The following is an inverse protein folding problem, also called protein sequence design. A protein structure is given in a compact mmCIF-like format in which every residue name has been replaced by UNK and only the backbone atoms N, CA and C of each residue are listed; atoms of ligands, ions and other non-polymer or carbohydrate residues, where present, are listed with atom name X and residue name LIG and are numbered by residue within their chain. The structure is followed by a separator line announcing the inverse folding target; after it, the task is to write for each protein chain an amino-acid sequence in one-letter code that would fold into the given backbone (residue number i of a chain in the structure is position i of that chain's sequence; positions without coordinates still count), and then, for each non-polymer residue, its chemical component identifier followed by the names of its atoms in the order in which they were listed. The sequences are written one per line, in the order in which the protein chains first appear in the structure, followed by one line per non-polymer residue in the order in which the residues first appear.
data_IF_525224650559
#
_entry.id   IF_525224650559
#
_cell.length_a   1.000
_cell.length_b   1.000
_cell.length_c   1.000
_cell.angle_alpha   90.00
_cell.angle_beta   90.00
_cell.angle_gamma   90.00
#
_symmetry.space_group_name_H-M   'P 1'
#
loop_
_entity.id
_entity.type
_entity.pdbx_description
1 polymer ?
#
# COMPACT_ATOMS: atom_id res chain seq x y z
N UNK A 1 -12.85 -1.17 -20.22
CA UNK A 1 -12.58 0.37 -20.06
C UNK A 1 -13.64 1.46 -19.19
N UNK A 2 -15.19 0.81 -19.58
CA UNK A 2 -16.14 1.01 -18.47
C UNK A 2 -16.07 0.62 -17.03
N UNK A 3 -15.32 -0.57 -16.30
CA UNK A 3 -15.04 -0.70 -15.09
C UNK A 3 -14.74 0.90 -13.89
N UNK A 4 -13.88 1.70 -14.14
CA UNK A 4 -13.08 2.64 -13.47
C UNK A 4 -14.59 3.19 -13.53
N UNK A 5 -15.12 3.78 -14.47
CA UNK A 5 -15.60 4.91 -14.76
C UNK A 5 -16.95 4.38 -13.96
N UNK A 6 -17.67 3.35 -14.32
CA UNK A 6 -18.90 2.42 -13.27
C UNK A 6 -18.55 2.90 -11.74
N UNK A 7 -17.41 1.83 -11.62
CA UNK A 7 -17.30 2.31 -10.07
C UNK A 7 -17.15 3.35 -9.57
N UNK A 8 -16.91 4.80 -10.46
CA UNK A 8 -16.71 6.04 -9.60
C UNK A 8 -18.22 6.54 -9.52
N UNK A 9 -18.60 6.36 -10.47
CA UNK A 9 -20.32 6.39 -10.30
C UNK A 9 -21.04 5.98 -9.59
N UNK A 10 -20.52 4.68 -8.86
CA UNK A 10 -21.52 3.89 -8.00
C UNK A 10 -20.83 4.56 -6.42
N UNK A 11 -19.83 5.55 -6.68
CA UNK A 11 -19.63 6.42 -5.42
C UNK A 11 -20.27 7.19 -5.46
N UNK A 12 -20.52 8.23 -6.56
CA UNK A 12 -21.33 9.45 -6.62
C UNK A 12 -21.86 9.98 -5.32
N UNK A 13 -22.76 9.68 -4.75
CA UNK A 13 -23.44 10.14 -3.50
C UNK A 13 -22.32 10.32 -2.21
N UNK A 14 -21.39 9.81 -2.18
CA UNK A 14 -19.88 9.70 -1.26
C UNK A 14 -19.48 10.72 -1.45
N UNK A 15 -18.91 11.11 -2.81
CA UNK A 15 -18.16 12.10 -3.50
C UNK A 15 -18.86 13.60 -3.47
N UNK A 16 -20.14 13.57 -3.16
CA UNK A 16 -21.00 15.05 -3.07
C UNK A 16 -21.23 15.57 -1.72
N UNK A 17 -20.95 14.38 -0.69
CA UNK A 17 -20.73 15.00 0.96
C UNK A 17 -20.41 16.15 1.23
N UNK A 18 -18.79 16.53 0.89
CA UNK A 18 -18.39 18.02 0.29
C UNK A 18 -18.95 19.33 0.55
N UNK A 19 -19.74 19.18 -0.51
CA UNK A 19 -20.82 19.93 -0.79
C UNK A 19 -22.04 20.36 -0.04
N UNK A 20 -22.03 19.65 1.30
CA UNK A 20 -23.30 19.43 2.21
C UNK A 20 -22.44 20.09 3.21
N UNK A 21 -21.52 19.24 3.68
CA UNK A 21 -20.17 19.70 4.94
C UNK A 21 -18.82 19.77 4.88
N UNK A 22 -18.69 21.71 4.33
CA UNK A 22 -17.76 22.03 4.49
C UNK A 22 -16.47 22.11 5.26
N UNK A 23 -16.72 20.87 6.36
CA UNK A 23 -15.21 20.22 7.37
C UNK A 23 -14.71 19.24 6.51
N UNK A 24 -15.22 18.66 5.57
CA UNK A 24 -14.41 17.82 4.75
C UNK A 24 -13.97 18.36 4.10
N UNK A 25 -12.79 17.62 3.90
CA UNK A 25 -11.91 17.90 2.51
C UNK A 25 -12.10 16.99 1.15
N UNK A 26 -12.48 17.62 0.00
CA UNK A 26 -12.59 17.15 -1.25
C UNK A 26 -11.56 16.07 -1.62
N UNK A 27 -10.63 16.08 -1.08
CA UNK A 27 -9.60 15.12 -1.29
C UNK A 27 -9.49 14.33 -0.33
N UNK A 28 -8.44 12.73 -0.76
CA UNK A 28 -7.98 11.32 -0.07
C UNK A 28 -6.45 12.20 1.08
N UNK A 29 -5.80 13.13 0.85
CA UNK A 29 -4.89 13.25 0.99
C UNK A 29 -4.21 12.90 2.38
N UNK A 30 -5.27 13.06 3.20
CA UNK A 30 -5.17 13.35 4.97
C UNK A 30 -4.78 11.48 4.80
N UNK A 31 -5.84 10.44 4.47
CA UNK A 31 -5.90 9.28 4.48
C UNK A 31 -4.83 8.77 4.13
N UNK A 32 -4.24 9.17 2.96
CA UNK A 32 -3.35 8.58 2.12
C UNK A 32 -1.89 8.75 2.78
N UNK A 33 -1.98 10.24 3.47
CA UNK A 33 -0.29 10.13 4.50
C UNK A 33 -0.63 9.24 5.78
N UNK A 34 -1.97 9.30 6.02
CA UNK A 34 -1.90 8.05 6.98
C UNK A 34 -2.10 6.77 6.76
N UNK A 35 -1.93 6.33 5.47
CA UNK A 35 -1.72 4.77 5.45
C UNK A 35 -0.25 4.70 4.48
N UNK A 36 0.51 5.46 4.19
CA UNK A 36 1.56 5.35 3.40
C UNK A 36 2.68 4.79 4.34
N UNK A 37 2.73 5.61 6.07
CA UNK A 37 3.87 4.53 6.48
C UNK A 37 3.37 2.93 6.68
N UNK A 38 2.47 2.37 7.18
CA UNK A 38 1.62 1.44 6.60
C UNK A 38 1.91 0.18 5.38
N UNK A 39 2.07 1.34 3.79
CA UNK A 39 2.28 0.69 3.19
C UNK A 39 3.89 0.48 3.29
N UNK A 40 5.14 1.33 3.40
CA UNK A 40 6.63 1.61 3.65
C UNK A 40 6.79 0.66 4.74
N UNK A 41 6.28 -0.03 5.48
CA UNK A 41 6.61 -0.96 6.44
C UNK A 41 6.00 -2.26 5.96
N UNK A 42 5.29 -2.40 5.55
CA UNK A 42 4.59 -3.75 5.04
C UNK A 42 6.17 -3.95 3.76
N UNK A 43 6.68 -3.09 3.21
CA UNK A 43 7.56 -3.33 2.51
C UNK A 43 8.87 -3.82 2.79
N UNK A 44 9.32 -3.19 3.90
CA UNK A 44 10.45 -2.99 4.93
C UNK A 44 10.56 -4.84 5.62
N UNK A 45 9.10 -5.16 5.96
CA UNK A 45 9.13 -6.46 7.09
C UNK A 45 8.78 -7.40 6.02
N UNK A 46 9.04 -7.22 4.81
CA UNK A 46 8.78 -8.45 4.13
C UNK A 46 10.09 -9.77 4.41
N UNK A 47 11.44 -9.50 5.08
CA UNK A 47 12.03 -10.39 5.06
C UNK A 47 12.58 -10.41 6.67
N UNK A 48 11.65 -9.61 7.52
CA UNK A 48 11.94 -9.67 9.02
C UNK A 48 11.47 -11.25 9.47
N UNK A 49 12.58 -11.76 9.95
CA UNK A 49 12.22 -13.40 10.60
C UNK A 49 12.75 -14.46 9.25
N UNK A 50 12.58 -13.76 7.87
CA UNK A 50 13.35 -14.96 7.24
C UNK A 50 14.68 -15.45 7.59
N UNK A 51 15.30 -17.19 7.63
CA UNK A 51 16.70 -17.39 7.99
C UNK A 51 17.47 -17.24 6.99
N UNK A 52 18.57 -16.58 7.31
CA UNK A 52 19.36 -16.57 5.98
C UNK A 52 20.10 -17.77 5.46
N UNK A 53 19.18 -17.74 4.28
CA UNK A 53 19.72 -19.09 3.28
C UNK A 53 21.31 -18.74 3.56
N UNK A 54 22.18 -19.40 4.51
CA UNK A 54 23.91 -19.59 4.70
C UNK A 54 24.06 -21.02 3.73
N UNK A 55 24.09 -20.57 2.45
CA UNK A 55 24.79 -21.69 1.60
C UNK A 55 26.30 -21.47 2.06
N UNK A 56 26.76 -22.72 2.73
CA UNK A 56 28.20 -23.20 3.66
C UNK A 56 28.89 -23.28 2.28
N UNK A 57 30.19 -22.32 3.02
CA UNK A 57 31.35 -22.20 1.74
C UNK A 57 31.61 -23.67 0.96
N UNK A 58 31.44 -23.29 -0.24
CA UNK A 58 32.14 -24.97 -1.06
C UNK A 58 33.42 -25.28 -0.48
N UNK A 59 33.65 -26.21 0.25
CA UNK A 59 34.68 -26.93 0.78
C UNK A 59 35.09 -27.53 -0.65
N UNK A 60 36.48 -26.78 -0.85
CA UNK A 60 37.50 -26.92 -2.26
C UNK A 60 38.15 -28.48 -1.25
N UNK A 61 38.00 -29.64 -2.16
CA UNK A 61 39.07 -30.69 -1.88
C UNK A 61 39.88 -30.55 -2.42
N UNK A 62 41.11 -30.50 -1.56
CA UNK A 62 42.42 -30.43 -1.65
C UNK A 62 42.00 -32.01 -2.40
N UNK A 63 43.53 -32.60 -3.28
CA UNK A 63 44.18 -33.30 -4.41
C UNK A 63 43.93 -34.74 -3.49
#
# INVERSE_FOLDING_TARGET
MAKAIDYALGQWSGLEVFLQNGAIDIDNNAVQRAIRPTKLGAKNWLFIGSKPSRQPPLRTSPA
#
